data_IF_830818365155
#
_entry.id   IF_830818365155
#
_cell.length_a   1.000
_cell.length_b   1.000
_cell.length_c   1.000
_cell.angle_alpha   90.00
_cell.angle_beta   90.00
_cell.angle_gamma   90.00
#
_symmetry.space_group_name_H-M   'P 1'
#
loop_
_entity.id
_entity.type
_entity.pdbx_description
1 polymer ?
#
# COMPACT_ATOMS: atom_id res chain seq x y z
N UNK A 1 61.32 34.07 -28.86
CA UNK A 1 60.47 33.56 -29.63
C UNK A 1 61.23 32.27 -29.71
N UNK A 2 59.76 31.56 -29.70
CA UNK A 2 58.32 30.58 -29.66
C UNK A 2 58.49 29.36 -28.96
N UNK A 3 58.03 29.32 -27.29
CA UNK A 3 56.73 28.42 -27.24
C UNK A 3 57.27 26.60 -27.11
N UNK A 4 57.55 26.25 -25.90
CA UNK A 4 57.22 25.01 -25.57
C UNK A 4 55.92 24.25 -25.15
N UNK A 5 56.07 22.87 -26.23
CA UNK A 5 54.19 22.69 -25.68
C UNK A 5 54.61 21.15 -25.16
N UNK A 6 53.82 21.56 -23.99
CA UNK A 6 53.44 20.59 -23.08
C UNK A 6 52.08 19.92 -22.99
N UNK A 7 52.48 18.81 -23.26
CA UNK A 7 50.79 18.24 -23.49
C UNK A 7 50.37 17.81 -22.20
N UNK A 8 49.54 18.35 -21.64
CA UNK A 8 48.89 18.47 -20.17
C UNK A 8 47.59 17.36 -20.56
N UNK A 9 47.69 15.45 -20.41
CA UNK A 9 47.14 14.70 -20.26
C UNK A 9 46.19 14.98 -19.15
N UNK A 10 45.06 15.31 -19.30
CA UNK A 10 43.87 15.74 -18.10
C UNK A 10 43.49 14.10 -17.83
N UNK A 11 43.91 13.42 -17.04
CA UNK A 11 43.04 12.38 -15.73
C UNK A 11 41.88 12.99 -15.69
N UNK A 12 40.52 12.84 -16.50
CA UNK A 12 39.27 12.53 -15.60
C UNK A 12 39.44 11.61 -14.90
N UNK A 13 39.50 11.87 -13.31
CA UNK A 13 39.16 10.69 -12.59
C UNK A 13 37.59 11.68 -12.20
N UNK A 14 36.51 10.63 -12.88
CA UNK A 14 35.35 10.51 -13.00
C UNK A 14 35.06 10.38 -11.27
N UNK A 15 34.50 11.00 -10.27
CA UNK A 15 34.10 10.51 -9.06
C UNK A 15 32.84 9.77 -9.14
N UNK A 16 33.60 8.49 -8.83
CA UNK A 16 32.65 7.32 -8.42
C UNK A 16 32.11 7.78 -7.44
N UNK A 17 30.92 8.75 -7.27
CA UNK A 17 30.03 8.60 -6.14
C UNK A 17 29.95 6.78 -4.89
N UNK A 18 30.34 7.25 -3.96
CA UNK A 18 29.93 6.05 -3.15
C UNK A 18 28.42 5.41 -3.71
N UNK A 19 28.29 4.26 -4.02
CA UNK A 19 26.96 3.74 -4.38
C UNK A 19 26.12 3.99 -2.58
N UNK A 20 25.40 4.78 -2.86
CA UNK A 20 24.65 4.73 -1.73
C UNK A 20 23.50 4.02 -1.82
N UNK A 21 23.56 2.83 -0.80
CA UNK A 21 22.94 1.47 -0.47
C UNK A 21 21.64 1.88 0.49
N UNK A 22 20.24 2.02 -0.26
CA UNK A 22 18.81 2.05 0.93
C UNK A 22 18.47 0.57 0.89
N UNK A 23 17.93 0.37 2.50
CA UNK A 23 17.82 -1.14 2.79
C UNK A 23 16.20 -0.65 2.68
N UNK A 24 15.04 -0.88 2.05
CA UNK A 24 13.60 -0.96 1.69
C UNK A 24 13.00 -2.35 2.21
N UNK A 25 12.14 -2.26 2.97
CA UNK A 25 10.85 -3.15 3.58
C UNK A 25 9.55 -3.06 2.77
N UNK A 26 9.50 -4.11 1.92
CA UNK A 26 7.81 -3.84 1.41
C UNK A 26 7.43 -5.05 2.10
N UNK A 27 6.42 -4.36 2.40
CA UNK A 27 5.04 -5.53 3.07
C UNK A 27 4.23 -6.07 1.21
N UNK A 28 4.48 -7.19 1.69
CA UNK A 28 3.81 -8.25 0.47
C UNK A 28 2.68 -8.92 0.49
N UNK A 29 1.41 -9.47 -0.60
CA UNK A 29 0.78 -9.93 -0.12
C UNK A 29 0.82 -11.39 -1.15
N UNK A 30 1.74 -11.37 -2.26
CA UNK A 30 2.19 -11.83 -3.14
C UNK A 30 3.63 -12.09 -3.65
N UNK A 31 3.85 -13.50 -3.72
CA UNK A 31 5.64 -13.29 -4.78
C UNK A 31 5.70 -12.30 -6.11
N UNK A 32 4.45 -11.98 -6.49
CA UNK A 32 4.27 -11.20 -7.15
C UNK A 32 4.30 -9.80 -7.18
N UNK A 33 3.77 -9.26 -5.96
CA UNK A 33 4.42 -8.11 -5.63
C UNK A 33 5.69 -7.93 -4.95
N UNK A 34 6.35 -9.00 -4.38
CA UNK A 34 7.56 -8.89 -4.11
C UNK A 34 8.96 -8.95 -5.36
N UNK A 35 8.23 -9.24 -6.69
CA UNK A 35 8.87 -9.81 -8.36
C UNK A 35 8.78 -8.10 -8.37
N UNK A 36 7.54 -7.45 -8.12
CA UNK A 36 7.15 -5.91 -8.94
C UNK A 36 8.03 -4.94 -8.09
N UNK A 37 8.37 -4.80 -6.64
CA UNK A 37 9.06 -4.36 -6.23
C UNK A 37 10.72 -4.36 -6.19
N UNK A 38 10.96 -5.58 -6.02
CA UNK A 38 12.61 -5.68 -6.88
C UNK A 38 12.86 -5.05 -8.26
N UNK A 39 11.63 -5.11 -8.83
CA UNK A 39 11.73 -4.55 -10.15
C UNK A 39 12.05 -2.80 -10.20
N UNK A 40 10.66 -2.03 -9.46
CA UNK A 40 10.85 -0.72 -9.33
C UNK A 40 12.68 -0.42 -8.73
N UNK A 41 13.03 -1.53 -7.77
CA UNK A 41 14.16 -1.02 -7.30
C UNK A 41 15.33 -0.81 -8.16
N UNK A 42 15.44 -2.26 -9.22
CA UNK A 42 16.42 -2.27 -10.00
C UNK A 42 16.33 -0.74 -11.13
N UNK A 43 14.96 -0.75 -11.63
CA UNK A 43 14.58 0.53 -12.11
C UNK A 43 15.12 1.60 -11.66
N UNK A 44 14.56 1.86 -10.61
CA UNK A 44 15.33 3.14 -9.64
C UNK A 44 17.07 3.51 -9.60
N UNK A 45 17.54 2.29 -9.73
CA UNK A 45 19.03 2.17 -9.33
C UNK A 45 19.56 2.42 -10.70
N UNK A 46 19.38 1.81 -12.01
CA UNK A 46 19.76 2.63 -13.04
C UNK A 46 19.66 3.42 -13.43
N UNK A 47 18.55 4.36 -12.86
CA UNK A 47 18.51 5.74 -13.05
C UNK A 47 18.86 6.54 -12.23
N UNK A 48 19.07 6.52 -10.83
CA UNK A 48 19.67 7.32 -10.05
C UNK A 48 21.45 6.51 -9.61
N UNK A 49 21.53 5.19 -9.69
CA UNK A 49 22.72 5.16 -9.60
C UNK A 49 22.85 4.19 -7.36
N UNK A 50 21.49 4.86 -7.25
CA UNK A 50 21.23 4.37 -5.56
C UNK A 50 21.13 2.90 -5.79
N UNK A 51 21.80 1.93 -5.15
CA UNK A 51 21.28 0.36 -4.65
C UNK A 51 20.09 0.58 -3.83
N UNK A 52 19.08 -0.14 -4.13
CA UNK A 52 18.19 -0.59 -3.01
C UNK A 52 18.02 -2.33 -2.81
N UNK A 53 18.23 -2.28 -1.66
CA UNK A 53 17.64 -3.81 -1.12
C UNK A 53 16.37 -3.89 -1.09
N UNK A 54 15.69 -4.63 -1.30
CA UNK A 54 13.89 -5.30 -0.81
C UNK A 54 13.60 -6.07 -0.43
N UNK A 55 13.94 -6.23 1.02
CA UNK A 55 13.36 -7.16 2.22
C UNK A 55 11.62 -7.41 2.22
N UNK A 56 11.49 -8.30 1.11
CA UNK A 56 9.78 -8.56 1.67
C UNK A 56 9.09 -8.78 2.91
N UNK A 57 8.35 -8.23 3.20
CA UNK A 57 7.72 -8.74 5.01
C UNK A 57 6.37 -9.49 4.58
N UNK A 58 5.75 -10.38 5.24
CA UNK A 58 4.26 -11.06 5.03
C UNK A 58 3.42 -9.79 5.65
N UNK A 59 2.35 -9.83 5.35
CA UNK A 59 1.03 -8.98 6.12
C UNK A 59 0.74 -9.46 7.50
N UNK A 60 1.28 -10.86 8.15
CA UNK A 60 0.92 -11.39 9.22
C UNK A 60 2.11 -11.22 10.58
N UNK A 61 3.08 -10.65 10.17
CA UNK A 61 4.23 -10.38 11.14
C UNK A 61 5.21 -8.93 10.56
N UNK A 62 4.69 -8.00 9.82
CA UNK A 62 5.41 -7.00 9.42
C UNK A 62 5.47 -6.06 10.29
N UNK A 63 3.94 -5.31 11.61
CA UNK A 63 4.09 -4.58 12.32
C UNK A 63 5.10 -4.98 13.46
N UNK A 64 4.91 -6.23 14.21
CA UNK A 64 6.14 -6.70 14.95
C UNK A 64 7.20 -6.63 14.36
N UNK A 65 7.52 -6.79 13.50
CA UNK A 65 9.20 -6.48 12.82
C UNK A 65 9.69 -5.22 12.90
N UNK A 66 8.82 -4.12 12.06
CA UNK A 66 9.17 -2.51 12.49
C UNK A 66 9.64 -2.40 13.89
N UNK A 67 8.14 -2.16 14.89
CA UNK A 67 8.45 -2.30 16.38
C UNK A 67 9.91 -2.96 16.83
N UNK A 68 10.19 -4.12 16.73
CA UNK A 68 11.35 -4.56 17.32
C UNK A 68 13.04 -4.22 16.58
N UNK A 69 12.87 -3.63 15.25
CA UNK A 69 13.74 -3.35 14.50
C UNK A 69 14.05 -2.06 15.21
N UNK A 70 12.83 -1.06 14.93
CA UNK A 70 13.02 0.17 16.03
C UNK A 70 13.56 -0.13 17.09
N UNK A 71 13.48 -0.42 18.31
CA UNK A 71 13.97 -0.49 19.50
C UNK A 71 15.43 -1.07 19.72
N UNK A 72 15.63 -2.32 18.43
CA UNK A 72 16.94 -2.59 18.31
C UNK A 72 18.15 -1.62 17.74
N UNK A 73 17.67 -0.29 17.31
CA UNK A 73 17.83 0.35 16.54
C UNK A 73 17.98 0.32 15.27
N UNK A 74 18.10 -0.84 14.60
CA UNK A 74 18.07 -1.11 13.16
C UNK A 74 16.97 -1.39 12.21
N UNK A 75 16.01 -0.08 12.54
CA UNK A 75 14.99 0.12 11.14
C UNK A 75 15.28 0.10 10.03
N UNK A 76 14.61 -0.32 8.90
CA UNK A 76 14.85 -0.17 7.55
C UNK A 76 15.36 1.52 7.25
N UNK A 77 15.54 1.76 6.27
CA UNK A 77 15.80 3.46 5.54
C UNK A 77 14.35 3.67 4.87
N UNK A 78 13.40 2.35 4.49
CA UNK A 78 12.28 2.96 4.27
C UNK A 78 11.22 2.12 4.25
N UNK A 79 10.04 1.91 4.52
CA UNK A 79 9.45 1.11 5.08
C UNK A 79 8.21 1.03 4.06
N UNK A 80 7.27 0.23 3.26
CA UNK A 80 5.87 0.06 3.27
C UNK A 80 5.26 -0.21 4.09
N UNK A 81 3.99 0.30 4.45
CA UNK A 81 3.04 -0.24 5.46
C UNK A 81 2.19 -0.14 5.26
N UNK A 82 0.89 -0.54 6.59
CA UNK A 82 -0.96 0.20 6.35
C UNK A 82 -0.41 1.14 6.39
N UNK A 83 -2.39 1.83 6.30
CA UNK A 83 -2.58 3.00 6.02
C UNK A 83 -2.28 3.79 7.67
N UNK A 84 -2.33 2.71 8.83
CA UNK A 84 -2.19 3.01 10.46
C UNK A 84 -0.82 3.15 10.62
N UNK A 85 0.01 3.18 10.05
CA UNK A 85 1.60 2.40 10.13
C UNK A 85 2.10 4.11 10.78
N UNK A 86 1.79 5.15 9.59
CA UNK A 86 2.71 6.71 9.50
C UNK A 86 1.58 7.03 11.20
N UNK A 87 0.71 6.83 12.11
CA UNK A 87 0.63 6.92 12.95
C UNK A 87 0.99 6.10 14.14
N UNK A 88 0.85 4.75 13.85
CA UNK A 88 1.21 4.13 14.73
C UNK A 88 3.26 4.10 14.91
N UNK A 89 3.76 4.77 14.23
CA UNK A 89 5.22 4.60 14.05
C UNK A 89 5.72 6.70 14.47
N UNK A 90 4.86 7.34 13.52
CA UNK A 90 5.23 8.47 13.95
C UNK A 90 5.17 9.24 15.43
N UNK A 91 3.86 8.95 16.32
CA UNK A 91 3.46 9.28 17.24
C UNK A 91 4.73 9.02 18.22
N UNK A 92 5.45 7.86 18.31
CA UNK A 92 6.26 7.33 19.32
C UNK A 92 7.71 8.03 18.50
N UNK A 93 7.97 8.80 17.73
CA UNK A 93 8.91 8.83 17.25
C UNK A 93 10.08 8.21 16.40
N UNK A 94 9.22 7.25 15.91
CA UNK A 94 10.16 6.39 15.14
C UNK A 94 10.29 6.23 13.46
N UNK A 95 9.23 7.76 13.38
CA UNK A 95 9.31 8.08 11.48
C UNK A 95 10.17 9.42 11.61
N UNK A 96 10.87 9.50 10.36
CA UNK A 96 11.10 11.25 9.98
C UNK A 96 9.90 12.05 9.52
N UNK A 97 10.04 12.96 10.28
CA UNK A 97 9.30 13.85 9.71
C UNK A 97 9.77 15.19 8.41
N UNK A 98 9.03 14.42 7.56
CA UNK A 98 9.23 14.73 6.11
C UNK A 98 8.86 16.11 5.97
N UNK A 99 8.30 16.83 6.35
CA UNK A 99 7.66 18.32 6.20
C UNK A 99 9.28 18.87 6.82
N UNK A 100 9.92 18.60 7.99
CA UNK A 100 10.85 19.17 8.71
C UNK A 100 11.63 18.62 7.65
N UNK A 101 12.44 17.63 7.69
CA UNK A 101 13.45 17.10 6.69
C UNK A 101 13.60 17.94 5.43
N UNK A 102 12.78 17.45 4.88
CA UNK A 102 12.49 17.33 3.13
C UNK A 102 11.32 18.80 2.68
N UNK A 103 11.61 20.07 3.21
CA UNK A 103 10.13 20.90 2.81
C UNK A 103 10.10 21.18 1.77
N UNK A 104 11.04 20.89 0.82
CA UNK A 104 10.81 21.71 -0.63
C UNK A 104 9.92 20.32 -1.41
N UNK A 105 10.56 19.15 -1.37
CA UNK A 105 9.77 17.67 -1.34
C UNK A 105 8.64 17.59 -1.30
N UNK A 106 8.46 17.78 -0.25
CA UNK A 106 7.10 17.80 0.60
C UNK A 106 5.97 19.24 -0.43
N UNK A 107 6.40 20.49 -0.39
CA UNK A 107 5.38 21.19 -1.06
C UNK A 107 5.41 20.32 -2.51
N UNK A 108 6.16 19.90 -3.40
CA UNK A 108 6.12 19.16 -4.47
C UNK A 108 5.21 17.83 -4.48
N UNK A 109 5.23 17.41 -3.22
CA UNK A 109 3.75 16.09 -3.19
C UNK A 109 2.44 16.89 -2.84
N UNK A 110 2.65 17.77 -2.09
CA UNK A 110 1.35 18.20 -1.81
C UNK A 110 0.56 19.02 -3.22
N UNK A 111 1.38 19.48 -4.17
CA UNK A 111 1.07 19.71 -5.82
C UNK A 111 0.46 18.72 -6.29
N UNK A 112 1.12 17.77 -6.02
CA UNK A 112 1.13 16.51 -7.10
C UNK A 112 -0.12 15.18 -7.07
N UNK A 113 -0.59 15.35 -5.50
CA UNK A 113 -1.47 14.53 -5.03
C UNK A 113 -2.77 15.22 -4.86
N UNK A 114 -3.76 14.39 -4.76
CA UNK A 114 -4.95 14.79 -4.01
C UNK A 114 -4.88 15.78 -2.37
N UNK A 115 -5.54 16.78 -2.53
CA UNK A 115 -5.49 17.57 -1.48
C UNK A 115 -6.39 16.05 -0.38
N UNK A 116 -7.31 15.46 -0.25
CA UNK A 116 -7.82 14.62 0.77
C UNK A 116 -6.82 13.17 0.86
N UNK A 117 -5.78 13.42 0.35
CA UNK A 117 -4.86 11.87 0.46
C UNK A 117 -3.89 12.24 1.69
N UNK A 118 -2.99 13.10 1.00
CA UNK A 118 -2.04 13.25 2.25
C UNK A 118 -2.46 13.49 3.89
N UNK A 119 -3.31 14.41 3.69
CA UNK A 119 -3.49 14.61 5.40
C UNK A 119 -3.37 13.38 6.22
N UNK A 120 -4.24 12.47 5.27
CA UNK A 120 -4.08 10.84 6.20
C UNK A 120 -2.73 10.47 7.09
N UNK A 121 -1.88 11.06 6.24
CA UNK A 121 -0.08 10.44 6.71
C UNK A 121 0.27 11.72 7.38
N UNK A 122 -0.51 12.59 7.83
CA UNK A 122 0.09 13.57 8.83
C UNK A 122 -0.91 13.25 10.14
N UNK A 123 0.26 14.08 10.94
CA UNK A 123 -0.29 14.33 12.37
C UNK A 123 0.16 15.40 12.78
N UNK A 124 -0.31 15.99 13.95
CA UNK A 124 -0.43 17.58 13.71
C UNK A 124 0.21 18.35 12.30
N UNK A 125 1.07 18.76 12.84
CA UNK A 125 1.55 19.11 11.71
C UNK A 125 2.66 18.53 10.64
N UNK A 126 3.22 17.23 11.39
CA UNK A 126 4.12 16.48 10.71
C UNK A 126 3.49 15.46 9.86
N UNK A 127 4.69 15.28 8.47
CA UNK A 127 4.37 14.45 7.33
C UNK A 127 5.08 12.86 8.09
N UNK A 128 4.44 11.93 8.04
CA UNK A 128 5.09 10.56 8.27
C UNK A 128 5.17 9.56 7.42
N UNK A 129 4.85 9.63 6.12
CA UNK A 129 4.57 9.02 4.93
C UNK A 129 3.96 9.86 3.67
N UNK A 130 4.40 8.90 2.77
CA UNK A 130 3.40 9.30 1.31
C UNK A 130 2.44 8.30 0.74
N UNK A 131 0.85 8.40 0.47
CA UNK A 131 0.94 7.41 -0.72
C UNK A 131 1.67 6.44 -1.56
N UNK A 132 1.68 5.20 -1.32
CA UNK A 132 2.35 4.46 -2.38
C UNK A 132 1.47 4.03 -3.40
N UNK A 133 0.43 3.10 -2.64
CA UNK A 133 -0.86 2.99 -3.49
C UNK A 133 -2.28 3.27 -3.06
N UNK A 134 -3.52 3.09 -3.87
CA UNK A 134 -4.80 3.76 -3.19
C UNK A 134 -5.14 2.58 -3.60
N UNK A 135 -6.40 1.50 -3.07
CA UNK A 135 -7.52 0.21 -3.25
C UNK A 135 -8.82 0.93 -2.44
N UNK A 136 -9.68 0.70 -3.74
CA UNK A 136 -10.75 0.76 -3.03
C UNK A 136 -11.26 -0.43 -3.07
N UNK A 137 -12.76 -0.47 -2.73
CA UNK A 137 -14.00 -1.95 -2.94
C UNK A 137 -14.66 -1.18 -3.76
N UNK A 138 -14.84 -2.80 -4.41
CA UNK A 138 -15.91 -2.54 -5.53
C UNK A 138 -16.19 -4.14 -5.30
N UNK A 139 -17.64 -4.12 -5.78
CA UNK A 139 -19.02 -4.98 -6.02
C UNK A 139 -18.74 -5.38 -7.36
N UNK A 140 -18.12 -6.58 -7.74
CA UNK A 140 -18.19 -7.38 -8.85
C UNK A 140 -19.24 -8.49 -9.00
N UNK A 141 -20.51 -8.18 -10.24
CA UNK A 141 -21.00 -9.16 -10.22
C UNK A 141 -21.39 -10.10 -11.95
N UNK A 142 -21.80 -10.66 -11.88
CA UNK A 142 -22.21 -11.17 -13.55
C UNK A 142 -23.72 -11.07 -14.44
N UNK A 143 -22.85 -10.20 -15.31
CA UNK A 143 -23.96 -9.34 -15.74
C UNK A 143 -25.00 -9.94 -16.53
N UNK A 144 -25.08 -11.48 -16.77
CA UNK A 144 -25.46 -12.67 -17.63
C UNK A 144 -26.67 -13.50 -16.70
N UNK A 145 -26.09 -13.32 -15.09
CA UNK A 145 -26.56 -14.14 -14.57
C UNK A 145 -27.99 -13.11 -13.85
N UNK A 146 -27.38 -12.11 -13.28
CA UNK A 146 -28.67 -10.85 -13.26
C UNK A 146 -29.74 -10.95 -14.02
N UNK A 147 -29.43 -10.67 -15.60
CA UNK A 147 -29.93 -10.98 -16.50
C UNK A 147 -31.12 -11.79 -16.66
N UNK A 148 -30.61 -13.21 -16.55
CA UNK A 148 -31.31 -14.38 -16.85
C UNK A 148 -32.20 -14.52 -15.72
N UNK A 149 -32.04 -13.92 -14.26
CA UNK A 149 -32.96 -13.83 -13.21
C UNK A 149 -33.51 -12.80 -13.22
N UNK A 150 -33.68 -11.92 -14.52
CA UNK A 150 -34.09 -10.84 -14.32
C UNK A 150 -34.33 -9.33 -13.04
N UNK A 151 -32.90 -9.29 -12.95
CA UNK A 151 -32.31 -8.52 -11.49
C UNK A 151 -31.74 -7.20 -11.91
N UNK A 152 -32.40 -6.04 -10.98
CA UNK A 152 -31.67 -5.15 -11.17
C UNK A 152 -30.43 -5.00 -10.53
N UNK A 153 -29.31 -4.20 -10.70
CA UNK A 153 -27.77 -3.75 -9.61
C UNK A 153 -28.63 -2.81 -8.91
N UNK A 154 -28.47 -3.61 -7.55
CA UNK A 154 -28.93 -3.03 -5.95
C UNK A 154 -28.11 -1.63 -5.56
N UNK A 155 -28.75 -0.66 -5.29
CA UNK A 155 -28.51 0.34 -5.02
C UNK A 155 -28.56 0.71 -3.52
N UNK A 156 -29.16 -0.45 -2.64
CA UNK A 156 -29.12 -0.25 -1.14
C UNK A 156 -28.83 -1.42 -0.70
N UNK A 157 -28.58 -1.20 0.56
CA UNK A 157 -28.05 -2.68 1.69
C UNK A 157 -29.31 -3.51 1.32
N UNK A 158 -30.19 -3.25 1.62
CA UNK A 158 -31.41 -4.23 1.56
C UNK A 158 -31.62 -4.51 0.36
N UNK A 159 -31.48 -3.90 -0.62
CA UNK A 159 -32.01 -4.80 -2.09
C UNK A 159 -30.70 -5.30 -2.61
N UNK A 160 -29.16 -5.42 -2.03
CA UNK A 160 -28.53 -6.14 -1.99
C UNK A 160 -28.34 -7.33 -1.25
N UNK A 161 -29.11 -7.50 0.10
CA UNK A 161 -29.60 -8.79 0.59
C UNK A 161 -30.42 -9.29 -0.32
N UNK A 162 -31.75 -8.84 -0.58
CA UNK A 162 -32.85 -9.25 -1.44
C UNK A 162 -32.34 -9.85 -2.69
N UNK A 163 -31.24 -8.96 -3.62
CA UNK A 163 -30.64 -9.96 -4.57
C UNK A 163 -29.56 -11.32 -4.37
N UNK A 164 -28.55 -11.30 -3.04
CA UNK A 164 -28.46 -12.30 -2.48
C UNK A 164 -29.40 -13.50 -2.78
N UNK A 165 -30.17 -13.23 -1.66
CA UNK A 165 -31.31 -14.29 -1.42
C UNK A 165 -32.22 -15.07 -2.31
N UNK A 166 -32.21 -13.93 -3.54
CA UNK A 166 -32.92 -14.66 -4.35
C UNK A 166 -32.05 -15.48 -5.72
N UNK A 167 -30.78 -14.79 -5.56
CA UNK A 167 -29.45 -15.65 -6.64
C UNK A 167 -29.22 -17.41 -5.68
N UNK A 168 -29.11 -17.36 -4.44
CA UNK A 168 -29.02 -17.93 -4.09
C UNK A 168 -30.16 -19.34 -3.91
N UNK A 169 -31.14 -18.95 -3.75
CA UNK A 169 -32.56 -19.63 -4.16
C UNK A 169 -32.90 -19.93 -5.18
N UNK A 170 -32.04 -19.57 -6.34
CA UNK A 170 -32.09 -20.03 -7.54
C UNK A 170 -30.72 -20.91 -7.95
N UNK A 171 -29.86 -21.19 -6.58
CA UNK A 171 -28.95 -22.32 -7.01
C UNK A 171 -27.80 -21.56 -6.64
N UNK A 172 -27.18 -20.47 -7.43
CA UNK A 172 -26.54 -19.84 -6.91
C UNK A 172 -25.52 -19.54 -5.56
N UNK A 173 -24.11 -19.70 -6.18
CA UNK A 173 -23.39 -19.18 -4.90
C UNK A 173 -23.19 -18.02 -5.11
N UNK A 174 -24.04 -17.35 -4.10
CA UNK A 174 -22.85 -15.94 -3.73
C UNK A 174 -21.84 -15.74 -3.01
N UNK A 175 -20.71 -14.74 -3.48
CA UNK A 175 -19.70 -14.46 -2.34
C UNK A 175 -19.80 -13.18 -2.09
N UNK A 176 -20.34 -12.52 -1.31
CA UNK A 176 -20.52 -11.38 -0.71
C UNK A 176 -19.38 -11.13 0.47
N UNK A 177 -18.03 -10.84 -0.60
CA UNK A 177 -17.29 -11.47 -0.27
C UNK A 177 -15.58 -10.72 -0.74
N UNK A 178 -14.69 -10.04 -0.21
CA UNK A 178 -13.23 -10.23 -1.02
C UNK A 178 -13.02 -11.41 -1.13
N UNK A 179 -12.45 -11.52 -2.51
CA UNK A 179 -11.50 -12.34 -3.30
C UNK A 179 -10.14 -12.55 -1.92
N UNK A 180 -10.57 -13.68 -1.01
CA UNK A 180 -9.17 -14.59 -0.32
C UNK A 180 -8.67 -13.32 1.17
N UNK A 181 -9.27 -14.09 2.28
CA UNK A 181 -8.89 -13.44 3.16
C UNK A 181 -9.37 -11.90 3.59
N UNK A 182 -9.43 -10.70 2.49
CA UNK A 182 -9.81 -9.53 2.59
C UNK A 182 -10.98 -9.17 3.61
N UNK A 183 -11.22 -9.91 4.34
CA UNK A 183 -13.02 -9.50 5.20
C UNK A 183 -12.61 -8.49 5.87
N UNK A 184 -11.20 -7.97 6.65
CA UNK A 184 -11.28 -7.10 7.49
C UNK A 184 -11.72 -5.43 6.23
N UNK A 185 -11.03 -5.52 5.32
CA UNK A 185 -11.77 -4.27 4.10
C UNK A 185 -13.24 -4.18 4.20
N UNK A 186 -13.84 -5.03 4.10
CA UNK A 186 -15.35 -5.09 3.99
C UNK A 186 -16.01 -4.32 5.28
N UNK A 187 -15.54 -4.90 6.47
CA UNK A 187 -15.36 -4.69 7.61
C UNK A 187 -15.53 -3.03 7.82
N UNK A 188 -14.28 -2.61 7.37
CA UNK A 188 -13.93 -1.24 7.32
C UNK A 188 -15.05 0.20 6.69
N UNK A 189 -15.86 -0.45 5.43
CA UNK A 189 -16.86 0.11 5.27
C UNK A 189 -18.11 -0.35 5.71
N UNK A 190 -18.35 -1.58 5.87
CA UNK A 190 -19.77 -2.15 6.76
C UNK A 190 -19.93 -1.72 8.20
N UNK A 191 -18.82 -1.22 9.07
CA UNK A 191 -19.00 -0.76 10.52
C UNK A 191 -19.46 -0.15 10.97
N UNK A 192 -19.01 1.36 10.57
CA UNK A 192 -19.36 2.45 10.14
C UNK A 192 -21.42 2.49 10.22
N UNK A 193 -21.71 1.34 9.55
CA UNK A 193 -23.58 1.45 9.07
C UNK A 193 -24.11 0.15 9.59
N UNK A 194 -23.49 0.05 11.05
CA UNK A 194 -23.95 -1.14 11.98
C UNK A 194 -23.70 -2.62 11.36
N UNK A 195 -23.31 -2.43 10.90
CA UNK A 195 -22.54 -3.90 9.30
C UNK A 195 -21.95 -4.65 9.90
N UNK A 196 -22.12 -5.58 11.24
CA UNK A 196 -20.61 -5.78 11.60
C UNK A 196 -20.03 -7.41 11.62
N UNK A 197 -21.13 -7.97 10.83
CA UNK A 197 -20.96 -9.46 11.25
C UNK A 197 -20.80 -10.31 9.50
N UNK A 198 -19.82 -10.99 9.67
CA UNK A 198 -19.41 -11.55 8.02
C UNK A 198 -18.86 -13.05 9.14
N UNK A 199 -19.52 -14.22 9.05
CA UNK A 199 -18.94 -15.31 9.86
C UNK A 199 -18.67 -16.42 8.01
N UNK A 200 -17.68 -16.57 8.12
CA UNK A 200 -17.05 -17.46 7.50
C UNK A 200 -17.63 -18.88 7.77
N UNK A 201 -18.27 -19.83 7.27
CA UNK A 201 -18.28 -21.19 6.83
C UNK A 201 -16.85 -22.25 6.97
N UNK A 202 -16.97 -23.60 7.34
CA UNK A 202 -16.02 -24.57 7.38
C UNK A 202 -16.23 -25.18 5.66
N UNK A 203 -16.97 -24.39 4.50
CA UNK A 203 -17.44 -25.16 3.91
C UNK A 203 -17.09 -23.89 2.38
N UNK A 204 -16.27 -22.41 2.93
CA UNK A 204 -16.33 -21.38 2.46
C UNK A 204 -17.29 -20.31 1.90
N UNK A 205 -18.23 -21.26 2.51
CA UNK A 205 -19.27 -20.25 2.48
C UNK A 205 -19.69 -19.32 3.28
N UNK A 206 -20.13 -17.98 3.14
CA UNK A 206 -20.23 -16.64 4.15
C UNK A 206 -21.48 -16.35 4.70
N UNK A 207 -21.94 -16.60 5.91
CA UNK A 207 -22.87 -15.99 6.61
C UNK A 207 -22.71 -14.59 6.66
N UNK A 208 -23.38 -13.48 6.38
CA UNK A 208 -23.90 -12.59 6.33
C UNK A 208 -24.64 -12.57 7.54
N UNK A 209 -24.65 -12.22 8.75
CA UNK A 209 -25.41 -11.53 10.01
C UNK A 209 -25.67 -9.97 10.33
N UNK A 210 -26.78 -9.62 9.54
CA UNK A 210 -27.16 -8.61 9.93
C UNK A 210 -27.95 -8.57 10.89
N UNK A 211 -27.39 -7.22 11.84
CA UNK A 211 -28.93 -7.13 12.88
C UNK A 211 -29.79 -6.55 12.83
#
# INVERSE_FOLDING_TARGET
MTRSLACLVALLVAAVLPATTVRFWAVVGSADDATMYKRLAAEYGKRTGVTVEVTPLAWGNFLSKYFTAMAAGLPPDVGATNLGGPFDYGTVGGLVDLRKEFPAECRELEQRFNPQILPIFTVGDSLYGVPADLSTVVIVYRKDIFAKQGLGVPKTWSELETTIRQLEGAGYRTYFNFTVGAQWALYMYTMPYGLTGVEQKPDGSVKLNWR
#
